data_IF_616592515472
#
_entry.id   IF_616592515472
#
_cell.length_a   1.000
_cell.length_b   1.000
_cell.length_c   1.000
_cell.angle_alpha   90.00
_cell.angle_beta   90.00
_cell.angle_gamma   90.00
#
_symmetry.space_group_name_H-M   'P 1'
#
loop_
_entity.id
_entity.type
_entity.pdbx_description
1 polymer ?
#
# COMPACT_ATOMS: atom_id res chain seq x y z
N UNK A 1 -1.00 -14.45 -1.56
CA UNK A 1 -1.79 -14.74 -1.72
C UNK A 1 -2.20 -16.27 -0.77
N UNK A 2 -1.37 -17.12 -1.00
CA UNK A 2 -1.82 -18.42 -0.12
C UNK A 2 -0.87 -18.60 1.12
N UNK A 3 -0.26 -17.73 2.00
CA UNK A 3 0.41 -17.57 3.20
C UNK A 3 -0.63 -17.09 3.82
N UNK A 4 -1.40 -15.77 3.45
CA UNK A 4 -2.49 -15.31 4.63
C UNK A 4 -3.81 -16.00 4.56
N UNK A 5 -4.51 -16.66 3.67
CA UNK A 5 -5.15 -17.79 3.84
C UNK A 5 -4.98 -18.87 4.49
N UNK A 6 -3.89 -19.51 5.12
CA UNK A 6 -3.51 -19.84 5.91
C UNK A 6 -3.77 -19.95 7.28
N UNK A 7 -3.19 -18.75 7.25
CA UNK A 7 -3.92 -17.88 8.91
C UNK A 7 -5.09 -17.51 9.01
N UNK A 8 -6.00 -18.05 7.70
CA UNK A 8 -7.17 -17.15 8.51
C UNK A 8 -7.49 -15.93 7.74
N UNK A 9 -6.74 -15.21 6.86
CA UNK A 9 -6.95 -14.10 6.61
C UNK A 9 -6.95 -13.81 5.27
N UNK A 10 -8.55 -13.47 4.71
CA UNK A 10 -8.48 -13.40 3.39
C UNK A 10 -7.98 -12.25 2.73
N UNK A 11 -7.07 -12.27 1.20
CA UNK A 11 -6.36 -11.36 1.10
C UNK A 11 -7.02 -11.04 -0.71
N UNK A 12 -6.69 -9.78 -0.82
CA UNK A 12 -7.36 -9.09 -2.19
C UNK A 12 -6.48 -8.63 -3.11
N UNK A 13 -6.37 -8.65 -4.15
CA UNK A 13 -5.73 -7.84 -4.78
C UNK A 13 -6.21 -6.79 -5.69
N UNK A 14 -5.63 -5.69 -5.62
CA UNK A 14 -6.48 -4.67 -6.02
C UNK A 14 -5.80 -3.62 -6.90
N UNK A 15 -6.06 -3.82 -7.96
CA UNK A 15 -4.76 -3.17 -9.19
C UNK A 15 -5.00 -1.98 -9.20
N UNK A 16 -4.48 -0.85 -9.43
CA UNK A 16 -4.33 0.82 -9.15
C UNK A 16 -3.78 0.89 -10.66
N UNK A 17 -3.86 2.10 -11.07
CA UNK A 17 -3.05 2.53 -12.42
C UNK A 17 -2.69 3.87 -12.23
N UNK A 18 -1.68 4.20 -11.77
CA UNK A 18 -1.01 5.87 -11.69
C UNK A 18 -1.50 5.93 -12.78
N UNK A 19 -0.99 7.71 -12.84
CA UNK A 19 -1.14 8.97 -13.58
C UNK A 19 -0.28 8.49 -15.10
N UNK A 20 0.60 8.10 -15.23
CA UNK A 20 2.10 8.00 -15.83
C UNK A 20 1.84 6.22 -16.02
N UNK A 21 0.93 5.71 -16.08
CA UNK A 21 0.50 4.19 -16.68
C UNK A 21 1.19 2.80 -16.08
N UNK A 22 1.77 2.79 -14.51
CA UNK A 22 2.31 1.73 -14.09
C UNK A 22 1.04 1.42 -13.27
N UNK A 23 0.92 0.10 -13.64
CA UNK A 23 0.43 -1.09 -12.35
C UNK A 23 0.38 -1.65 -11.85
N UNK A 24 0.41 -1.07 -10.50
CA UNK A 24 0.46 -0.98 -9.46
C UNK A 24 -0.56 -2.39 -8.15
N UNK A 25 -0.25 -3.96 -7.97
CA UNK A 25 -1.02 -4.51 -7.73
C UNK A 25 -0.92 -4.18 -5.64
N UNK A 26 -1.73 -3.54 -5.14
CA UNK A 26 -2.04 -3.67 -3.73
C UNK A 26 -2.98 -4.32 -3.35
N UNK A 27 -2.27 -4.82 -2.07
CA UNK A 27 -3.11 -6.00 -1.14
C UNK A 27 -3.88 -5.78 0.21
N UNK A 28 -4.79 -6.01 0.01
CA UNK A 28 -6.17 -5.85 0.80
C UNK A 28 -6.51 -6.76 1.86
N UNK A 29 -6.57 -6.26 3.17
CA UNK A 29 -7.25 -7.45 4.28
C UNK A 29 -8.06 -6.76 4.49
N UNK A 30 -9.59 -7.15 4.86
CA UNK A 30 -11.10 -6.34 5.20
C UNK A 30 -11.01 -7.01 6.66
N UNK A 31 -10.58 -8.17 6.85
CA UNK A 31 -10.89 -9.17 8.14
C UNK A 31 -10.46 -10.30 7.81
N UNK A 32 -11.20 -11.14 9.44
CA UNK A 32 -10.24 -12.45 9.23
C UNK A 32 -11.70 -13.25 9.38
N UNK A 33 -11.68 -14.75 9.00
CA UNK A 33 -12.54 -15.70 9.00
C UNK A 33 -13.19 -15.69 10.09
N UNK A 34 -12.44 -15.95 11.57
CA UNK A 34 -12.85 -16.04 12.57
C UNK A 34 -13.22 -15.19 13.18
N UNK A 35 -13.76 -13.18 12.55
CA UNK A 35 -13.99 -12.22 13.24
C UNK A 35 -15.03 -11.85 12.24
N UNK A 36 -16.71 -11.32 12.76
CA UNK A 36 -17.39 -10.56 12.04
C UNK A 36 -17.42 -9.34 12.24
N UNK A 37 -17.59 -8.80 11.06
CA UNK A 37 -18.24 -7.25 10.52
C UNK A 37 -17.46 -6.83 9.53
N UNK A 38 -16.71 -8.01 8.54
CA UNK A 38 -16.30 -8.28 7.25
C UNK A 38 -17.10 -7.13 5.94
N UNK A 39 -18.42 -6.79 6.67
CA UNK A 39 -19.69 -5.80 6.01
C UNK A 39 -19.34 -4.11 6.77
N UNK A 40 -18.90 -3.83 7.92
CA UNK A 40 -19.04 -2.96 8.18
C UNK A 40 -18.17 -1.86 7.70
N UNK A 41 -17.95 -0.86 7.92
CA UNK A 41 -17.32 0.44 7.84
C UNK A 41 -16.18 0.30 8.32
N UNK A 42 -14.91 0.23 8.02
CA UNK A 42 -13.76 -0.22 8.85
C UNK A 42 -12.60 1.28 8.64
N UNK A 43 -11.95 1.74 9.44
CA UNK A 43 -10.86 2.77 9.08
C UNK A 43 -9.85 2.10 8.06
N UNK A 44 -9.27 2.85 7.01
CA UNK A 44 -8.89 1.96 6.01
C UNK A 44 -6.92 3.17 6.54
N UNK A 45 -6.17 1.73 6.56
CA UNK A 45 -4.71 2.02 6.70
C UNK A 45 -4.14 1.19 5.37
N UNK A 46 -3.27 2.58 5.40
CA UNK A 46 -2.06 2.14 3.96
C UNK A 46 -0.66 1.79 4.71
N UNK A 47 -0.09 0.50 4.55
CA UNK A 47 1.30 0.07 5.07
C UNK A 47 2.17 0.55 3.71
N UNK A 48 3.04 0.96 4.18
CA UNK A 48 4.07 1.07 2.56
C UNK A 48 5.33 0.30 3.67
N UNK A 49 5.94 -0.18 2.48
CA UNK A 49 7.11 -1.16 2.54
C UNK A 49 8.47 0.03 2.31
N UNK A 50 9.61 -0.86 2.91
CA UNK A 50 11.31 0.31 2.56
C UNK A 50 11.54 -0.05 1.08
N UNK A 51 13.05 0.29 1.24
CA UNK A 51 13.50 0.10 -0.08
C UNK A 51 14.14 -1.44 -0.69
N UNK A 52 13.81 -1.75 -1.87
CA UNK A 52 13.86 -3.21 -2.20
C UNK A 52 12.64 -4.26 -1.34
N UNK A 53 12.27 -3.72 -0.87
CA UNK A 53 11.44 -4.31 -0.33
C UNK A 53 9.63 -4.65 -0.73
N UNK A 54 8.52 -5.72 -0.45
CA UNK A 54 6.84 -5.43 -0.80
C UNK A 54 6.01 -5.51 0.22
N UNK A 55 5.14 -5.82 -0.42
CA UNK A 55 4.20 -5.73 0.97
C UNK A 55 4.17 -7.07 1.99
N UNK A 56 4.86 -8.11 1.31
CA UNK A 56 5.11 -9.37 2.12
C UNK A 56 5.79 -9.30 3.50
N UNK A 57 6.54 -8.05 3.50
CA UNK A 57 6.79 -7.82 5.20
C UNK A 57 5.86 -7.41 6.28
N UNK A 58 5.05 -7.12 5.67
CA UNK A 58 3.77 -6.89 6.96
C UNK A 58 3.10 -8.11 7.29
N UNK A 59 3.31 -9.32 6.62
CA UNK A 59 2.17 -10.20 6.68
C UNK A 59 3.14 -11.74 7.12
N UNK A 60 4.84 -11.32 7.18
CA UNK A 60 6.12 -12.35 7.28
C UNK A 60 6.26 -13.24 8.52
N UNK A 61 5.67 -12.30 9.78
CA UNK A 61 5.97 -12.91 11.20
C UNK A 61 4.44 -13.85 11.71
N UNK A 62 3.60 -14.53 10.30
CA UNK A 62 2.57 -15.49 11.44
C UNK A 62 1.72 -14.78 12.04
N UNK A 63 0.92 -14.78 12.77
CA UNK A 63 -0.29 -14.46 14.02
C UNK A 63 0.19 -13.21 14.58
N UNK A 64 1.60 -13.02 14.55
CA UNK A 64 2.49 -11.68 14.95
C UNK A 64 2.67 -10.32 14.09
N UNK A 65 2.27 -10.74 12.47
CA UNK A 65 2.44 -10.27 11.25
C UNK A 65 1.54 -8.84 11.98
N UNK A 66 1.78 -7.63 11.29
CA UNK A 66 1.56 -6.10 11.89
C UNK A 66 0.10 -6.05 11.18
N UNK A 67 0.29 -6.47 9.92
CA UNK A 67 -0.97 -6.37 9.01
C UNK A 67 -1.93 -7.11 9.86
N UNK A 68 -2.65 -8.87 10.20
CA UNK A 68 -3.18 -9.78 10.59
C UNK A 68 -3.45 -8.86 12.27
N UNK A 69 -2.94 -8.02 13.08
CA UNK A 69 -2.91 -7.53 14.25
C UNK A 69 -3.81 -6.32 13.84
N UNK A 70 -3.56 -5.77 12.97
CA UNK A 70 -4.40 -4.26 12.79
C UNK A 70 -5.96 -5.35 12.32
N UNK A 71 -6.05 -6.02 11.31
CA UNK A 71 -7.53 -6.87 11.15
C UNK A 71 -7.89 -7.27 12.00
N UNK A 72 -7.42 -7.75 12.99
CA UNK A 72 -8.04 -8.25 14.12
C UNK A 72 -9.03 -7.34 14.67
N UNK A 73 -8.12 -5.93 15.16
CA UNK A 73 -8.28 -4.54 15.94
C UNK A 73 -9.39 -4.25 15.26
N UNK A 74 -10.06 -4.23 13.66
CA UNK A 74 -10.99 -3.85 13.31
C UNK A 74 -10.53 -2.63 12.18
N UNK A 75 -9.38 -2.80 11.62
CA UNK A 75 -8.90 -1.78 10.61
C UNK A 75 -9.33 -2.65 9.45
N UNK A 76 -9.51 -1.53 8.27
CA UNK A 76 -9.15 -2.16 6.66
C UNK A 76 -7.75 -2.01 6.33
N UNK A 77 -7.04 -3.11 6.30
CA UNK A 77 -5.27 -3.02 5.67
C UNK A 77 -5.63 -2.66 4.68
N UNK A 78 -4.33 -1.93 4.15
CA UNK A 78 -3.80 -2.38 2.11
C UNK A 78 -2.58 -1.95 2.68
N UNK A 79 -1.81 -2.83 1.94
CA UNK A 79 -0.78 -2.94 1.54
C UNK A 79 -0.11 -2.63 0.43
N UNK A 80 0.45 -1.52 0.36
CA UNK A 80 0.85 -0.85 -1.11
C UNK A 80 2.52 -2.09 -1.42
N UNK A 81 2.38 -1.41 -2.78
CA UNK A 81 3.55 -2.06 -3.69
C UNK A 81 4.05 -0.93 -4.59
N UNK A 82 5.01 -0.36 -4.71
CA UNK A 82 5.78 0.50 -5.37
C UNK A 82 5.73 0.02 -6.85
N UNK A 83 5.66 0.92 -7.90
CA UNK A 83 6.48 0.38 -8.76
C UNK A 83 7.23 -0.54 -9.27
N UNK A 84 7.67 -1.39 -10.41
CA UNK A 84 9.00 -1.89 -10.45
C UNK A 84 9.14 -3.68 -9.39
N UNK A 85 8.74 -3.28 -8.44
CA UNK A 85 8.46 -4.58 -7.48
C UNK A 85 7.70 -6.01 -7.83
N UNK A 86 8.51 -6.74 -7.17
CA UNK A 86 7.53 -8.44 -7.60
C UNK A 86 6.42 -8.22 -7.90
N UNK A 87 5.43 -6.99 -6.91
CA UNK A 87 4.07 -7.27 -7.61
C UNK A 87 3.74 -6.37 -8.40
N UNK A 88 4.17 -5.30 -8.60
CA UNK A 88 4.18 -3.85 -9.44
C UNK A 88 4.69 -3.76 -10.48
N UNK A 89 4.92 -4.88 -11.04
CA UNK A 89 6.42 -4.69 -12.64
C UNK A 89 5.37 -5.13 -13.63
N UNK A 90 4.80 -4.35 -13.96
CA UNK A 90 3.84 -4.00 -14.97
C UNK A 90 3.16 -2.27 -15.09
N UNK A 91 3.05 -2.27 -16.86
CA UNK A 91 2.69 -0.86 -17.54
C UNK A 91 1.55 -0.89 -18.64
N UNK A 92 0.70 -0.08 -18.82
CA UNK A 92 0.19 0.17 -19.86
C UNK A 92 0.61 0.06 -21.49
N UNK A 93 1.73 0.07 -21.51
CA UNK A 93 2.66 0.69 -22.94
C UNK A 93 3.50 0.13 -22.80
N UNK A 94 4.23 -0.15 -21.70
CA UNK A 94 5.72 -0.84 -21.50
C UNK A 94 6.00 -2.29 -21.30
N UNK A 95 7.05 -2.98 -21.82
CA UNK A 95 7.10 -4.36 -21.36
C UNK A 95 8.67 -3.91 -20.48
N UNK A 96 8.31 -4.53 -19.24
CA UNK A 96 9.51 -4.31 -18.22
C UNK A 96 10.65 -5.60 -18.63
N UNK A 97 10.98 -6.43 -19.71
CA UNK A 97 11.78 -7.01 -20.36
C UNK A 97 12.16 -6.96 -21.38
N UNK A 98 11.38 -5.96 -22.29
CA UNK A 98 12.03 -5.11 -23.73
C UNK A 98 12.24 -3.59 -23.72
N UNK A 99 11.80 -3.13 -22.89
CA UNK A 99 11.38 -1.61 -22.60
C UNK A 99 12.07 -1.16 -21.51
N UNK A 100 13.78 -0.71 -21.75
CA UNK A 100 14.61 -0.19 -21.09
C UNK A 100 13.88 1.33 -20.16
N UNK A 101 12.97 2.14 -20.61
CA UNK A 101 12.05 3.32 -20.28
C UNK A 101 11.24 2.50 -19.47
N UNK A 102 10.88 1.23 -18.97
CA UNK A 102 10.33 0.71 -18.06
C UNK A 102 10.84 1.11 -16.61
N UNK A 103 12.01 1.30 -16.53
CA UNK A 103 12.70 1.20 -15.80
C UNK A 103 13.34 2.97 -15.74
N UNK A 104 12.82 3.39 -16.07
CA UNK A 104 13.68 4.64 -16.13
C UNK A 104 12.51 5.58 -14.71
N UNK A 105 12.61 5.11 -13.83
CA UNK A 105 11.97 6.02 -12.71
C UNK A 105 13.08 6.25 -11.63
N UNK A 106 12.80 6.93 -10.32
CA UNK A 106 13.44 6.96 -9.23
C UNK A 106 12.19 7.03 -7.95
N UNK A 107 12.78 6.74 -6.62
CA UNK A 107 11.34 7.10 -5.39
C UNK A 107 11.37 8.31 -6.36
N UNK A 108 11.00 9.01 -6.50
CA UNK A 108 10.47 10.86 -6.89
C UNK A 108 9.40 10.19 -7.79
N UNK A 109 9.34 9.65 -8.70
CA UNK A 109 7.88 9.09 -9.14
C UNK A 109 7.30 7.88 -8.67
N UNK A 110 7.98 7.14 -7.79
CA UNK A 110 7.36 6.39 -7.16
C UNK A 110 6.09 7.53 -5.73
N UNK A 111 6.36 8.56 -5.60
CA UNK A 111 6.04 9.29 -4.18
C UNK A 111 4.95 10.33 -5.35
N UNK A 112 5.21 10.82 -6.43
CA UNK A 112 4.38 11.81 -7.22
C UNK A 112 3.22 10.93 -8.13
N UNK A 113 3.32 9.72 -8.53
CA UNK A 113 2.37 8.81 -8.80
C UNK A 113 1.71 8.22 -8.15
N UNK A 114 2.63 6.77 -7.72
CA UNK A 114 2.41 5.69 -6.88
C UNK A 114 1.20 5.36 -5.80
N UNK A 115 2.13 6.99 -4.58
CA UNK A 115 1.22 7.49 -3.68
C UNK A 115 -0.24 7.74 -3.61
N UNK A 116 -0.01 8.52 -4.52
CA UNK A 116 -1.70 9.79 -4.56
C UNK A 116 -2.36 8.40 -5.30
N UNK A 117 -2.08 7.65 -6.22
CA UNK A 117 -3.37 6.58 -6.60
C UNK A 117 -3.13 5.82 -5.79
N UNK A 118 -2.87 5.04 -4.80
CA UNK A 118 -2.83 3.98 -3.84
C UNK A 118 -4.26 4.63 -2.78
N UNK A 119 -3.57 6.54 -2.35
CA UNK A 119 -4.74 7.04 -1.56
C UNK A 119 -5.86 7.50 -2.01
N UNK A 120 -6.11 7.18 -3.47
CA UNK A 120 -7.32 7.65 -3.61
C UNK A 120 -7.99 6.40 -4.31
N UNK A 121 -7.82 5.90 -4.32
CA UNK A 121 -7.98 4.07 -4.75
C UNK A 121 -8.61 3.95 -3.14
N UNK A 122 -7.72 3.87 -2.50
CA UNK A 122 -8.31 3.41 -0.91
C UNK A 122 -9.45 4.36 -0.25
N UNK A 123 -9.31 5.70 -1.08
CA UNK A 123 -10.76 6.44 -0.23
C UNK A 123 -12.07 6.20 -1.07
N UNK A 124 -11.85 5.69 -2.36
CA UNK A 124 -12.90 5.43 -3.11
C UNK A 124 -13.63 4.36 -2.80
N UNK A 125 -12.41 2.78 -2.85
CA UNK A 125 -12.48 1.60 -2.42
C UNK A 125 -13.54 1.60 -1.05
N UNK A 126 -12.72 2.11 -0.47
CA UNK A 126 -12.94 1.69 1.30
C UNK A 126 -14.37 3.06 1.93
N UNK A 127 -14.40 4.08 1.03
CA UNK A 127 -15.75 4.81 1.14
C UNK A 127 -15.12 5.83 1.74
N UNK A 128 -13.76 6.32 2.69
CA UNK A 128 -13.75 6.93 3.67
C UNK A 128 -13.00 8.18 3.35
N UNK A 129 -13.09 9.12 4.60
CA UNK A 129 -12.57 10.49 3.97
C UNK A 129 -10.98 10.50 3.77
N UNK A 130 -10.50 10.04 4.65
CA UNK A 130 -8.95 9.64 5.57
C UNK A 130 -8.77 8.30 5.54
N UNK A 131 -7.55 8.35 5.41
CA UNK A 131 -6.66 7.66 5.68
C UNK A 131 -5.44 7.14 6.44
N UNK A 132 -5.30 6.33 7.33
CA UNK A 132 -4.35 6.43 8.45
C UNK A 132 -2.78 5.83 7.43
N UNK A 133 -2.09 6.53 7.45
CA UNK A 133 -0.56 5.99 6.95
C UNK A 133 0.12 5.38 7.62
N UNK A 134 1.06 4.21 7.65
CA UNK A 134 2.13 3.86 8.37
C UNK A 134 3.16 3.57 7.00
N UNK A 135 4.27 3.82 7.66
CA UNK A 135 5.69 3.26 6.59
C UNK A 135 6.63 2.32 7.31
N UNK A 136 7.42 1.18 7.22
CA UNK A 136 8.25 0.85 7.87
C UNK A 136 9.90 1.25 6.98
N UNK A 137 10.82 1.21 7.53
CA UNK A 137 12.05 1.49 6.71
C UNK A 137 12.27 2.86 6.30
N UNK A 138 13.59 3.11 5.73
CA UNK A 138 13.82 4.97 5.09
C UNK A 138 12.98 5.01 3.90
N UNK A 139 13.38 4.46 2.45
CA UNK A 139 11.94 4.60 1.30
C UNK A 139 10.83 5.20 1.96
N UNK A 140 10.06 4.29 2.69
CA UNK A 140 8.44 4.24 2.77
C UNK A 140 8.16 5.39 3.06
N UNK A 141 8.96 6.02 4.44
CA UNK A 141 9.24 7.14 5.29
C UNK A 141 9.42 8.42 4.54
N UNK A 142 10.59 8.33 3.98
CA UNK A 142 10.96 9.36 2.87
C UNK A 142 9.56 9.63 2.43
N UNK A 143 9.38 8.77 1.52
CA UNK A 143 7.79 8.86 0.59
C UNK A 143 6.72 10.06 1.07
N UNK A 144 6.68 9.22 2.07
CA UNK A 144 5.52 10.08 2.90
C UNK A 144 5.91 11.46 3.08
N UNK A 145 6.88 11.66 3.62
CA UNK A 145 7.96 13.03 4.07
C UNK A 145 7.91 14.59 2.85
N UNK A 146 7.70 13.47 1.58
CA UNK A 146 7.79 14.38 0.16
C UNK A 146 6.53 14.81 -0.17
N UNK A 147 5.88 13.55 -0.39
CA UNK A 147 4.29 13.85 -0.64
C UNK A 147 3.87 14.70 0.08
N UNK A 148 4.29 14.90 1.27
CA UNK A 148 3.47 15.64 2.23
C UNK A 148 3.87 17.45 2.65
N UNK A 149 5.00 17.65 1.55
CA UNK A 149 5.83 18.64 1.34
C UNK A 149 5.00 19.09 -0.51
N UNK A 150 5.64 18.50 -1.31
CA UNK A 150 5.16 18.78 -2.41
C UNK A 150 3.57 18.35 -2.79
N UNK A 151 3.07 17.68 -2.37
CA UNK A 151 1.32 17.43 -2.68
C UNK A 151 0.66 17.98 -0.92
N UNK A 152 0.46 19.52 -0.81
CA UNK A 152 0.16 18.95 0.26
C UNK A 152 -1.74 19.47 0.68
N UNK A 153 -2.32 19.41 -1.11
CA UNK A 153 -3.55 18.57 -1.18
C UNK A 153 -3.95 17.22 -0.92
N UNK A 154 -2.67 16.46 -0.38
CA UNK A 154 -3.24 14.88 0.46
C UNK A 154 -2.51 14.84 1.84
N UNK A 155 -2.40 16.09 2.27
CA UNK A 155 -2.32 16.34 3.85
C UNK A 155 -4.17 16.30 4.21
N UNK A 156 -4.69 16.84 3.56
CA UNK A 156 -6.31 17.08 4.23
C UNK A 156 -6.80 15.03 3.93
N UNK A 157 -6.34 14.58 3.34
CA UNK A 157 -6.63 12.94 3.14
C UNK A 157 -5.92 12.26 3.79
N UNK A 158 -4.69 12.38 4.82
CA UNK A 158 -3.96 11.88 5.76
C UNK A 158 -4.95 11.81 6.96
N UNK A 159 -5.09 11.11 7.99
CA UNK A 159 -5.74 11.20 8.88
C UNK A 159 -4.28 11.05 10.22
N UNK A 160 -3.99 10.19 10.37
CA UNK A 160 -2.32 10.39 11.26
C UNK A 160 -1.22 9.12 9.92
N UNK A 161 -0.10 10.05 10.17
CA UNK A 161 1.15 9.29 9.69
C UNK A 161 2.06 8.39 10.66
N UNK A 162 2.09 7.22 10.70
CA UNK A 162 3.16 6.71 11.95
C UNK A 162 4.20 6.31 11.10
N UNK A 163 5.73 6.67 11.10
CA UNK A 163 7.01 6.48 10.68
C UNK A 163 7.78 5.81 11.50
N UNK A 164 8.04 4.89 10.77
CA UNK A 164 8.89 3.22 12.06
C UNK A 164 10.12 3.56 11.13
N UNK A 165 11.12 3.67 11.78
CA UNK A 165 12.65 4.04 11.29
C UNK A 165 13.23 5.38 10.01
N UNK A 166 12.52 6.91 10.46
CA UNK A 166 12.92 7.43 9.34
C UNK A 166 14.29 7.69 9.11
N UNK A 167 14.71 7.84 8.16
CA UNK A 167 15.48 8.79 7.05
C UNK A 167 15.58 10.12 6.19
#
# INVERSE_FOLDING_TARGET
HQFCQKYGYPIDEEIVTTEDGYILTMHRIKCSFNRTGCHEKRPAMLLLHGLLASSADFVSTRNQSLAFQLVDKGYDVWLGNNRGNTYSRNHIMLDPNEDKSFWNFSFHETVMYDLPAMIDHIIQKSQVSKVTFICISSQGCTSYMVLSSLKPEYNKKILFANLVAPF
#
